data_IF_807992020936
#
_entry.id   IF_807992020936
#
_cell.length_a   1.000
_cell.length_b   1.000
_cell.length_c   1.000
_cell.angle_alpha   90.00
_cell.angle_beta   90.00
_cell.angle_gamma   90.00
#
_symmetry.space_group_name_H-M   'P 1'
#
loop_
_entity.id
_entity.type
_entity.pdbx_description
1 polymer ?
#
# COMPACT_ATOMS: atom_id res chain seq x y z
N UNK A 1 55.73 31.74 2.90
CA UNK A 1 54.32 31.24 3.06
C UNK A 1 53.44 30.61 3.04
N UNK A 2 53.02 30.73 4.43
CA UNK A 2 52.72 28.80 5.19
C UNK A 2 50.52 29.02 4.19
N UNK A 3 50.51 27.98 3.93
CA UNK A 3 49.03 27.80 3.22
C UNK A 3 48.27 28.04 3.93
N UNK A 4 46.75 28.54 3.69
CA UNK A 4 45.70 28.74 4.56
C UNK A 4 45.08 26.54 4.46
N UNK A 5 44.16 26.56 5.35
CA UNK A 5 43.85 24.79 5.42
C UNK A 5 42.40 25.61 4.62
N UNK A 6 41.77 24.29 3.99
CA UNK A 6 40.88 23.88 2.77
C UNK A 6 40.09 23.85 4.30
N UNK A 7 38.80 24.42 4.51
CA UNK A 7 37.96 24.09 5.50
C UNK A 7 36.87 22.94 4.12
N UNK A 8 37.04 21.78 4.60
CA UNK A 8 35.89 21.10 3.48
C UNK A 8 34.52 21.73 4.52
N UNK A 9 33.82 21.44 3.51
CA UNK A 9 32.22 22.42 3.64
C UNK A 9 31.50 21.27 4.33
N UNK A 10 30.51 20.77 5.21
CA UNK A 10 30.15 20.19 5.45
C UNK A 10 29.11 19.28 4.34
N UNK A 11 29.55 18.04 3.94
CA UNK A 11 28.37 17.68 2.65
C UNK A 11 26.97 18.11 3.48
N UNK A 12 25.89 18.64 2.26
CA UNK A 12 24.66 18.16 2.65
C UNK A 12 24.29 17.44 2.43
N UNK A 13 23.35 16.99 3.93
CA UNK A 13 22.70 15.46 4.13
C UNK A 13 22.12 15.10 2.93
N UNK A 14 22.12 14.99 1.93
CA UNK A 14 21.65 14.28 0.75
C UNK A 14 19.75 13.92 1.19
N UNK A 15 19.17 15.21 0.57
CA UNK A 15 17.93 15.27 0.94
C UNK A 15 17.06 13.55 0.81
N UNK A 16 16.33 13.40 1.59
CA UNK A 16 15.83 11.85 1.92
C UNK A 16 14.36 12.24 0.99
N UNK A 17 14.29 11.60 0.08
CA UNK A 17 12.73 11.85 -0.55
C UNK A 17 11.89 12.03 0.14
N UNK A 18 10.87 13.32 -0.27
CA UNK A 18 10.13 13.89 0.76
C UNK A 18 9.02 12.56 -0.08
N UNK A 19 8.00 12.66 1.23
CA UNK A 19 6.87 11.82 1.03
C UNK A 19 6.22 12.47 -0.29
N UNK A 20 5.40 11.31 -0.67
CA UNK A 20 4.41 10.80 -2.17
C UNK A 20 2.96 11.97 -1.72
N UNK A 21 3.12 12.80 -3.20
CA UNK A 21 2.46 14.10 -3.04
C UNK A 21 0.99 12.37 -4.17
N UNK A 22 -0.39 13.33 -4.14
CA UNK A 22 -1.77 12.22 -4.58
C UNK A 22 -1.25 11.97 -6.50
N UNK A 23 -0.95 13.17 -6.81
CA UNK A 23 -0.62 12.67 -8.59
C UNK A 23 0.76 12.12 -8.72
N UNK A 24 1.91 11.19 -7.67
CA UNK A 24 3.16 11.32 -8.43
C UNK A 24 2.63 9.29 -7.72
N UNK A 25 1.63 8.93 -7.14
CA UNK A 25 1.52 7.56 -7.09
C UNK A 25 0.39 6.64 -8.35
N UNK A 26 1.34 5.59 -8.98
CA UNK A 26 -0.10 4.99 -9.72
C UNK A 26 -0.46 3.19 -8.63
N UNK A 27 -1.60 2.89 -9.22
CA UNK A 27 -1.60 1.88 -7.75
C UNK A 27 -2.50 0.75 -9.14
N UNK A 28 -2.02 -0.63 -8.94
CA UNK A 28 -2.36 -1.78 -9.70
C UNK A 28 -2.57 -2.68 -8.27
N UNK A 29 -3.52 -3.69 -9.04
CA UNK A 29 -3.85 -5.00 -7.76
C UNK A 29 -3.38 -6.28 -8.73
N UNK A 30 -2.51 -7.12 -7.72
CA UNK A 30 -2.57 -8.85 -8.23
C UNK A 30 -4.52 -9.38 -8.37
N UNK A 31 -3.78 -10.39 -9.46
CA UNK A 31 -5.36 -11.46 -9.06
C UNK A 31 -5.50 -11.86 -7.68
N UNK A 32 -6.10 -11.94 -7.25
CA UNK A 32 -6.93 -12.40 -6.41
C UNK A 32 -5.93 -13.98 -5.65
N UNK A 33 -6.11 -14.15 -4.46
CA UNK A 33 -5.32 -15.34 -4.18
C UNK A 33 -6.45 -15.77 -3.06
N UNK A 34 -6.23 -17.12 -2.68
CA UNK A 34 -6.99 -17.60 -1.69
C UNK A 34 -6.18 -18.97 -1.00
N UNK A 35 -6.97 -18.75 0.89
CA UNK A 35 -6.66 -19.59 1.51
C UNK A 35 -7.04 -20.04 2.50
N UNK A 36 -7.88 -21.23 2.84
CA UNK A 36 -8.72 -21.46 4.59
C UNK A 36 -9.61 -20.21 4.31
N UNK A 37 -10.40 -19.89 3.06
CA UNK A 37 -11.82 -18.90 3.28
C UNK A 37 -11.31 -17.32 3.28
N UNK A 38 -9.63 -17.13 3.29
CA UNK A 38 -9.10 -15.77 3.14
C UNK A 38 -9.24 -15.76 1.93
N UNK A 39 -9.35 -14.50 1.09
CA UNK A 39 -9.20 -13.88 0.02
C UNK A 39 -7.73 -12.68 0.32
N UNK A 40 -6.77 -12.12 -1.20
CA UNK A 40 -6.12 -11.08 -0.55
C UNK A 40 -6.09 -10.94 -2.73
N UNK A 41 -6.06 -9.44 -2.45
CA UNK A 41 -5.47 -8.26 -3.78
C UNK A 41 -4.17 -8.24 -3.15
N UNK A 42 -2.85 -8.14 -3.80
CA UNK A 42 -2.08 -7.43 -3.41
C UNK A 42 -2.02 -5.86 -4.93
N UNK A 43 -2.19 -5.02 -3.72
CA UNK A 43 -1.70 -3.58 -4.49
C UNK A 43 -0.55 -2.99 -4.79
N UNK A 44 -0.10 -3.03 -5.70
CA UNK A 44 1.12 -2.48 -5.90
C UNK A 44 1.52 -0.69 -6.22
N UNK A 45 2.07 0.05 -5.48
CA UNK A 45 2.40 1.17 -5.55
C UNK A 45 3.89 1.75 -6.11
N UNK A 46 3.63 2.24 -7.07
CA UNK A 46 4.51 2.64 -8.12
C UNK A 46 4.78 3.94 -8.51
N UNK A 47 5.66 4.64 -9.06
CA UNK A 47 5.87 5.92 -9.26
C UNK A 47 4.55 6.04 -11.07
N UNK A 48 4.09 7.14 -10.73
CA UNK A 48 2.88 7.94 -11.80
C UNK A 48 4.47 8.02 -12.82
N UNK A 49 4.04 8.16 -13.87
CA UNK A 49 5.23 8.40 -15.06
C UNK A 49 5.59 10.07 -15.33
N UNK A 50 6.81 10.05 -14.70
CA UNK A 50 7.44 11.17 -14.65
C UNK A 50 7.74 12.38 -13.29
N UNK A 51 6.93 11.32 -12.21
CA UNK A 51 7.53 11.95 -10.74
C UNK A 51 8.76 11.58 -10.37
N UNK A 52 9.07 12.18 -9.38
CA UNK A 52 10.44 12.23 -8.84
C UNK A 52 10.36 11.12 -7.66
N UNK A 53 11.58 10.80 -7.32
CA UNK A 53 11.63 9.93 -6.14
C UNK A 53 10.96 9.98 -5.21
N UNK A 54 10.09 9.70 -4.22
CA UNK A 54 9.18 10.08 -2.89
C UNK A 54 9.02 8.83 -2.06
N UNK A 55 8.97 8.87 -0.35
CA UNK A 55 8.59 8.23 -0.11
C UNK A 55 7.30 7.91 0.89
N UNK A 56 6.91 6.57 0.94
CA UNK A 56 5.58 6.22 1.47
C UNK A 56 5.69 5.25 2.24
N UNK A 57 4.92 5.53 3.17
CA UNK A 57 4.46 4.65 4.57
C UNK A 57 2.85 4.42 4.85
N UNK A 58 3.05 3.65 6.32
CA UNK A 58 2.05 3.49 6.82
C UNK A 58 1.02 2.58 5.81
N UNK A 59 -0.50 2.95 5.53
CA UNK A 59 -1.61 1.98 5.32
C UNK A 59 -2.75 2.85 4.33
N UNK A 60 -2.74 2.10 2.99
CA UNK A 60 -3.49 2.88 2.11
C UNK A 60 -5.04 3.06 2.64
N UNK A 61 -6.08 3.79 2.33
CA UNK A 61 -6.75 3.74 2.61
C UNK A 61 -7.66 2.68 1.42
N UNK A 62 -8.90 1.96 1.66
CA UNK A 62 -9.76 0.48 0.83
C UNK A 62 -10.63 0.70 1.05
N UNK A 63 -11.69 1.09 0.24
CA UNK A 63 -13.02 1.11 0.14
C UNK A 63 -13.50 -0.23 -1.03
N UNK A 64 -14.29 -1.19 -0.41
CA UNK A 64 -14.69 -1.82 -1.81
C UNK A 64 -15.59 -0.86 -2.96
N UNK A 65 -15.40 -1.43 -3.95
CA UNK A 65 -16.20 -0.59 -4.86
C UNK A 65 -17.55 -1.73 -5.46
N UNK A 66 -17.79 -1.50 -6.82
CA UNK A 66 -18.44 -2.39 -6.94
C UNK A 66 -18.71 -4.08 -7.12
N UNK A 67 -20.37 -4.48 -6.05
CA UNK A 67 -20.27 -5.71 -6.38
C UNK A 67 -21.31 -6.09 -5.24
N UNK A 68 -21.21 -5.66 -4.05
CA UNK A 68 -21.76 -5.62 -2.65
C UNK A 68 -22.36 -4.44 -2.17
N UNK A 69 -22.89 -4.30 -0.91
CA UNK A 69 -22.66 -3.16 0.34
C UNK A 69 -21.49 -2.76 0.50
N UNK A 70 -21.40 -1.42 0.52
CA UNK A 70 -19.87 -0.88 0.73
C UNK A 70 -19.24 -1.32 2.10
N UNK A 71 -18.22 -1.55 1.92
CA UNK A 71 -17.00 -2.07 2.90
C UNK A 71 -15.89 -1.62 3.18
N UNK A 72 -15.62 -0.97 4.08
CA UNK A 72 -14.56 0.10 4.59
C UNK A 72 -13.13 -0.88 4.97
N UNK A 73 -12.14 -1.58 4.74
CA UNK A 73 -10.59 -2.05 5.21
C UNK A 73 -10.31 -1.13 6.48
N UNK A 74 -10.53 -2.79 7.45
CA UNK A 74 -9.77 -2.11 8.58
C UNK A 74 -7.91 -2.23 8.12
N UNK A 75 -7.42 -0.85 8.90
CA UNK A 75 -5.82 -1.23 9.26
C UNK A 75 -5.83 -2.35 9.79
N UNK A 76 -4.93 -3.51 9.91
CA UNK A 76 -4.47 -4.33 10.62
C UNK A 76 -2.84 -4.71 10.65
N UNK A 77 -2.08 -4.74 11.48
CA UNK A 77 -0.65 -4.46 11.27
C UNK A 77 -0.31 -6.22 10.23
N UNK A 78 -0.72 -6.91 10.85
CA UNK A 78 -1.11 -8.77 10.06
C UNK A 78 -2.18 -9.04 10.29
N UNK A 79 -2.35 -9.95 9.22
CA UNK A 79 -3.58 -10.83 8.87
C UNK A 79 -3.46 -12.04 8.53
N UNK A 80 -4.02 -13.19 8.20
CA UNK A 80 -3.72 -14.32 7.45
C UNK A 80 -2.80 -14.74 6.26
N UNK A 81 -2.76 -13.69 5.52
CA UNK A 81 -2.86 -13.56 3.87
C UNK A 81 -1.21 -12.70 3.87
N UNK A 82 -1.08 -12.15 4.92
CA UNK A 82 -0.02 -11.35 5.20
C UNK A 82 0.05 -9.92 6.15
N UNK A 83 0.59 -8.73 5.66
CA UNK A 83 1.03 -7.68 6.42
C UNK A 83 2.87 -7.74 7.32
N UNK A 84 2.96 -7.14 8.46
CA UNK A 84 4.30 -7.02 8.49
C UNK A 84 5.28 -8.25 9.35
N UNK A 85 6.02 -8.66 9.35
CA UNK A 85 6.64 -9.90 9.79
C UNK A 85 6.80 -9.72 11.49
N UNK A 86 6.58 -11.31 12.08
CA UNK A 86 6.77 -11.24 13.61
C UNK A 86 7.93 -10.24 14.18
N UNK A 87 6.71 -9.41 15.08
CA UNK A 87 7.81 -8.44 16.25
C UNK A 87 8.07 -7.05 14.99
N UNK A 88 7.94 -6.65 14.36
CA UNK A 88 7.45 -5.49 13.43
C UNK A 88 6.37 -5.05 14.30
N UNK A 89 6.04 -3.81 14.89
CA UNK A 89 5.26 -3.10 15.31
C UNK A 89 4.85 -1.69 14.55
N UNK A 90 6.02 -1.33 13.75
CA UNK A 90 5.97 0.18 13.16
C UNK A 90 5.93 -0.13 11.53
N UNK A 91 4.66 0.41 10.45
CA UNK A 91 5.46 0.20 8.79
C UNK A 91 6.51 0.94 8.77
N UNK A 92 7.18 0.17 7.34
CA UNK A 92 8.38 0.68 7.01
C UNK A 92 8.11 1.87 6.12
N UNK A 93 9.46 2.74 5.88
CA UNK A 93 9.31 3.75 5.01
C UNK A 93 9.98 3.01 3.74
N UNK A 94 9.12 3.13 2.56
CA UNK A 94 9.69 2.48 1.17
C UNK A 94 9.85 4.24 0.23
N UNK A 95 11.03 4.00 -0.77
CA UNK A 95 11.32 5.17 -1.76
C UNK A 95 10.56 4.32 -2.62
N UNK A 96 9.78 4.84 -3.12
CA UNK A 96 9.43 4.96 -5.03
C UNK A 96 10.34 5.65 -5.93
N UNK A 97 10.41 4.42 -6.70
CA UNK A 97 11.44 5.14 -7.88
C UNK A 97 10.88 4.75 -9.05
N UNK A 98 11.84 4.76 -10.14
CA UNK A 98 11.85 4.18 -11.78
C UNK A 98 12.54 2.53 -11.26
N UNK A 99 12.80 1.91 -10.19
CA UNK A 99 13.13 1.15 -9.96
C UNK A 99 12.54 0.35 -8.73
N UNK A 100 12.26 0.78 -7.91
CA UNK A 100 11.34 0.49 -6.47
C UNK A 100 10.41 0.55 -6.58
N UNK A 101 9.26 -0.25 -6.34
CA UNK A 101 7.89 -0.09 -6.11
C UNK A 101 7.81 -0.66 -4.20
N UNK A 102 6.16 -0.41 -4.06
CA UNK A 102 5.60 -0.89 -2.44
C UNK A 102 4.78 -1.68 -2.94
N UNK A 103 4.13 -2.57 -2.25
CA UNK A 103 3.18 -3.27 -1.85
C UNK A 103 2.47 -3.29 -0.93
N UNK A 104 1.24 -3.07 -0.49
CA UNK A 104 0.40 -3.93 0.64
C UNK A 104 -0.82 -4.71 -0.04
N UNK A 105 -1.22 -5.51 1.27
CA UNK A 105 -2.27 -6.80 1.18
C UNK A 105 -3.47 -6.47 1.37
N UNK A 106 -4.54 -6.33 0.81
CA UNK A 106 -6.10 -5.99 0.97
C UNK A 106 -6.44 -7.53 1.02
N UNK A 107 -6.86 -7.97 2.86
CA UNK A 107 -7.40 -9.36 3.13
C UNK A 107 -8.68 -8.93 3.23
N UNK A 108 -9.58 -10.23 2.89
CA UNK A 108 -10.78 -10.62 3.30
C UNK A 108 -11.24 -11.50 3.58
N UNK A 109 -12.77 -12.19 3.57
CA UNK A 109 -12.94 -13.42 4.13
C UNK A 109 -14.51 -14.05 2.95
N UNK A 110 -14.07 -14.73 2.71
CA UNK A 110 -14.90 -15.32 1.19
C UNK A 110 -16.25 -15.64 1.91
N UNK A 111 -16.35 -16.07 3.11
CA UNK A 111 -17.60 -16.72 3.55
C UNK A 111 -18.01 -15.85 5.25
N UNK A 112 -19.25 -15.87 5.16
CA UNK A 112 -19.91 -14.55 6.74
C UNK A 112 -19.54 -15.69 7.93
N UNK A 113 -19.97 -15.43 8.95
CA UNK A 113 -20.62 -15.91 10.28
C UNK A 113 -21.76 -17.21 10.36
N UNK A 114 -22.32 -17.04 9.23
CA UNK A 114 -23.34 -18.16 8.99
C UNK A 114 -23.00 -19.47 8.45
N UNK A 115 -21.61 -19.00 7.61
CA UNK A 115 -21.58 -19.87 6.60
C UNK A 115 -21.91 -19.70 4.97
N UNK A 116 -22.41 -18.71 4.94
CA UNK A 116 -22.88 -18.13 3.71
C UNK A 116 -21.43 -17.74 2.90
N UNK A 117 -21.94 -17.43 1.38
CA UNK A 117 -20.79 -16.95 0.36
C UNK A 117 -20.82 -15.41 0.62
N UNK A 118 -19.73 -14.68 0.53
CA UNK A 118 -19.43 -13.01 0.56
C UNK A 118 -19.91 -12.73 -0.86
N UNK A 119 -19.74 -11.39 -1.15
CA UNK A 119 -20.17 -10.85 -2.09
C UNK A 119 -19.41 -10.51 -2.88
N UNK A 120 -18.65 -10.98 -4.17
CA UNK A 120 -17.88 -10.72 -4.81
C UNK A 120 -18.15 -9.67 -5.76
N UNK A 121 -16.96 -8.43 -5.19
CA UNK A 121 -16.26 -7.01 -5.92
C UNK A 121 -15.41 -7.06 -7.02
N UNK A 122 -15.87 -6.28 -7.82
CA UNK A 122 -14.62 -6.22 -9.50
C UNK A 122 -13.79 -5.17 -9.54
N UNK A 123 -13.55 -3.95 -8.13
CA UNK A 123 -13.26 -3.17 -7.75
C UNK A 123 -12.51 -2.71 -6.70
N UNK A 124 -11.52 -2.17 -6.14
CA UNK A 124 -11.45 -1.43 -4.96
C UNK A 124 -10.96 0.28 -5.26
N UNK A 125 -11.37 0.90 -4.21
CA UNK A 125 -11.58 2.54 -4.19
C UNK A 125 -10.39 2.52 -3.33
N UNK A 126 -9.39 3.30 -3.60
CA UNK A 126 -8.11 3.18 -3.25
C UNK A 126 -7.71 4.28 -2.71
N UNK A 127 -6.83 4.99 -1.67
CA UNK A 127 -6.07 6.53 -1.17
C UNK A 127 -4.88 5.92 -0.64
N UNK A 128 -3.64 5.96 -1.74
CA UNK A 128 -2.42 5.84 -1.26
C UNK A 128 -2.21 6.80 0.07
N UNK A 129 -1.14 5.84 0.90
CA UNK A 129 -1.23 6.30 2.18
C UNK A 129 -0.69 8.13 2.28
N UNK A 130 -1.64 8.48 3.21
CA UNK A 130 -1.05 10.26 3.18
C UNK A 130 -1.81 11.14 2.36
N UNK A 131 -2.34 10.48 1.38
CA UNK A 131 -2.57 10.93 -0.17
C UNK A 131 -4.54 11.61 0.08
N UNK A 132 -4.91 12.13 -0.45
CA UNK A 132 -6.44 12.41 -0.55
C UNK A 132 -7.27 12.19 -1.95
N UNK A 133 -6.36 11.39 -2.99
CA UNK A 133 -6.68 11.39 -4.03
C UNK A 133 -7.36 10.10 -3.96
N UNK A 134 -8.92 9.16 -4.62
CA UNK A 134 -9.09 8.30 -4.57
C UNK A 134 -8.87 7.36 -5.81
N UNK A 135 -8.06 6.62 -6.22
CA UNK A 135 -8.11 5.60 -7.18
C UNK A 135 -9.67 4.50 -7.53
N UNK A 136 -9.79 4.41 -8.14
CA UNK A 136 -10.49 3.24 -8.51
C UNK A 136 -9.88 2.07 -9.22
N UNK A 137 -9.17 0.84 -8.96
CA UNK A 137 -8.31 -0.13 -9.12
C UNK A 137 -8.83 -1.53 -9.37
N UNK A 138 -9.34 -1.53 -10.64
CA UNK A 138 -9.75 -3.53 -10.60
C UNK A 138 -8.80 -4.19 -10.28
N UNK A 139 -9.75 -4.76 -9.48
CA UNK A 139 -9.63 -5.93 -8.52
C UNK A 139 -10.87 -6.80 -8.47
N UNK A 140 -10.77 -8.00 -8.43
CA UNK A 140 -11.76 -9.04 -7.81
C UNK A 140 -11.67 -9.52 -6.51
N UNK A 141 -12.85 -9.39 -5.65
CA UNK A 141 -12.39 -10.35 -4.04
C UNK A 141 -13.47 -10.85 -3.48
N UNK A 142 -13.94 -11.74 -3.03
CA UNK A 142 -14.84 -12.24 -2.23
C UNK A 142 -14.71 -11.88 -0.99
N UNK A 143 -15.86 -10.52 -0.46
CA UNK A 143 -15.48 -10.24 0.69
C UNK A 143 -16.63 -10.03 1.77
N UNK A 144 -16.82 -10.19 2.91
CA UNK A 144 -18.15 -9.74 4.04
C UNK A 144 -17.08 -8.58 4.75
N UNK A 145 -16.07 -8.67 4.84
CA UNK A 145 -15.05 -7.70 5.53
C UNK A 145 -13.83 -7.41 4.96
N UNK A 146 -13.14 -6.05 5.28
CA UNK A 146 -11.74 -6.00 4.34
C UNK A 146 -10.94 -5.96 5.63
N UNK A 147 -9.73 -6.15 5.80
CA UNK A 147 -8.74 -5.47 6.14
C UNK A 147 -7.34 -5.23 4.72
N UNK A 148 -6.46 -4.04 5.87
CA UNK A 148 -5.79 -3.65 4.94
C UNK A 148 -4.33 -3.54 5.67
N UNK A 149 -3.22 -4.06 5.16
CA UNK A 149 -1.71 -4.38 5.65
C UNK A 149 -1.16 -3.14 5.18
N UNK A 150 -0.33 -3.09 6.30
CA UNK A 150 0.91 -1.29 5.83
C UNK A 150 1.92 -1.88 5.05
N UNK A 151 1.97 -0.77 3.99
CA UNK A 151 3.04 -0.67 3.04
C UNK A 151 4.45 -1.03 3.36
N UNK A 152 4.63 -2.36 2.35
CA UNK A 152 6.43 -2.59 2.56
C UNK A 152 6.73 -2.75 1.00
N UNK A 153 8.11 -2.53 1.24
CA UNK A 153 8.69 -3.44 -0.48
C UNK A 153 8.13 -4.69 -0.75
N UNK A 154 8.37 -4.77 -2.01
CA UNK A 154 7.74 -5.84 -2.74
C UNK A 154 9.11 -7.16 -2.86
#
# INVERSE_FOLDING_TARGET
>A
MLGSPAWAMPTDTADAPTPCWSDQIAVTASSTQAAVGHRAATLVFSLAGGAEPCTLTGYPGVDSGAGGPPIHAQPTLRGYMGGLPGGAEVPPTVILSLSTQAQAIVEGTAIDVNGEPCPTYTELLVNPPDTTVVLTVPAAIDACALQVHPVTPV
#
